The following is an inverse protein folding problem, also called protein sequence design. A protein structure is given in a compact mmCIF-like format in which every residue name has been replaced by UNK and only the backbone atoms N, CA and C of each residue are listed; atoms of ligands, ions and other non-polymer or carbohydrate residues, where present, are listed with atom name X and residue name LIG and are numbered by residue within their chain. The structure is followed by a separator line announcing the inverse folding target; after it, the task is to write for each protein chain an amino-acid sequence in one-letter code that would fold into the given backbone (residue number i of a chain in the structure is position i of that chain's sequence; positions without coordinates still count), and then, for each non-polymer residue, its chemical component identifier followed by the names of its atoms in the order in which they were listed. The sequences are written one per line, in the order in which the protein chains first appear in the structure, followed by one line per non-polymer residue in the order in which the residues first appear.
data_IF_741298619144
#
_entry.id   IF_741298619144
#
_cell.length_a   1.000
_cell.length_b   1.000
_cell.length_c   1.000
_cell.angle_alpha   90.00
_cell.angle_beta   90.00
_cell.angle_gamma   90.00
#
_symmetry.space_group_name_H-M   'P 1'
#
loop_
_entity.id
_entity.type
_entity.pdbx_description
1 polymer ?
#
# COMPACT_ATOMS: atom_id res chain seq x y z
N UNK A 1 -19.65 32.43 25.31
CA UNK A 1 -19.25 30.91 25.98
C UNK A 1 -19.21 30.20 24.52
N UNK A 2 -18.10 30.02 24.58
CA UNK A 2 -17.47 29.38 23.44
C UNK A 2 -17.84 27.61 24.65
N UNK A 3 -18.58 26.78 23.90
CA UNK A 3 -18.21 25.49 24.03
C UNK A 3 -18.72 24.91 22.69
N UNK A 4 -17.53 24.33 21.82
CA UNK A 4 -16.34 23.34 22.76
C UNK A 4 -16.55 21.98 21.74
N UNK A 5 -16.30 22.28 20.33
CA UNK A 5 -15.75 21.33 19.61
C UNK A 5 -16.88 20.12 19.13
N UNK A 6 -17.14 20.31 17.88
CA UNK A 6 -17.71 18.77 17.35
C UNK A 6 -16.54 17.75 17.46
N UNK A 7 -17.03 16.89 18.04
CA UNK A 7 -16.28 15.51 18.31
C UNK A 7 -16.37 14.65 16.84
N UNK A 8 -15.68 15.93 16.15
CA UNK A 8 -15.03 14.72 14.48
C UNK A 8 -15.19 13.52 15.06
N UNK A 9 -16.01 12.36 13.59
CA UNK A 9 -15.54 11.04 12.93
C UNK A 9 -15.27 10.44 14.52
N UNK A 10 -16.42 9.35 14.90
CA UNK A 10 -15.34 8.11 15.40
C UNK A 10 -14.69 7.72 14.43
N UNK A 11 -13.69 7.18 14.59
CA UNK A 11 -12.62 6.49 14.11
C UNK A 11 -13.36 4.93 14.65
N UNK A 12 -14.07 4.55 13.91
CA UNK A 12 -14.19 2.90 13.22
C UNK A 12 -13.06 2.90 12.57
N UNK A 13 -12.17 2.21 13.86
CA UNK A 13 -11.24 1.22 13.49
C UNK A 13 -11.44 0.44 12.90
N UNK A 14 -11.75 -0.04 11.55
CA UNK A 14 -11.43 -1.52 11.14
C UNK A 14 -10.56 -2.35 11.32
N UNK A 15 -10.14 -3.52 11.34
CA UNK A 15 -9.22 -4.22 11.58
C UNK A 15 -8.07 -4.86 9.95
N UNK A 16 -7.65 -4.34 9.92
CA UNK A 16 -6.86 -4.18 8.48
C UNK A 16 -6.47 -5.97 8.05
N UNK A 17 -6.54 -6.38 6.83
CA UNK A 17 -6.01 -7.73 6.68
C UNK A 17 -4.78 -7.59 6.23
N UNK A 18 -4.07 -8.33 6.33
CA UNK A 18 -2.03 -9.22 6.37
C UNK A 18 -1.76 -9.41 4.99
N UNK A 19 -1.35 -8.62 3.98
CA UNK A 19 -0.04 -9.29 3.27
C UNK A 19 0.17 -10.77 3.51
N UNK A 20 -0.67 -11.73 2.98
CA UNK A 20 0.02 -13.27 3.21
C UNK A 20 1.32 -13.65 2.79
N UNK A 21 2.43 -12.80 2.20
CA UNK A 21 3.49 -13.07 1.55
C UNK A 21 4.28 -12.01 2.58
N UNK A 22 4.21 -10.93 3.02
CA UNK A 22 5.33 -10.18 3.50
C UNK A 22 4.49 -9.91 5.24
N UNK A 23 3.09 -9.85 5.34
CA UNK A 23 2.69 -9.75 6.59
C UNK A 23 2.11 -8.10 6.95
N UNK A 24 2.45 -7.35 6.34
CA UNK A 24 2.51 -5.91 6.33
C UNK A 24 0.56 -6.06 6.11
N UNK A 25 -0.32 -4.69 6.76
CA UNK A 25 -1.24 -4.66 6.69
C UNK A 25 -1.06 -4.21 5.34
N UNK A 26 -2.53 -4.35 4.71
CA UNK A 26 -3.58 -3.86 3.14
C UNK A 26 -3.93 -2.50 3.59
N UNK A 27 -4.22 -2.34 2.26
CA UNK A 27 -5.26 -1.23 2.15
C UNK A 27 -6.70 -1.34 2.65
N UNK A 28 -7.26 -2.74 2.69
CA UNK A 28 -8.37 -3.04 2.73
C UNK A 28 -8.74 -3.99 4.24
N UNK A 29 -9.63 -3.75 4.42
CA UNK A 29 -9.90 -4.00 6.16
C UNK A 29 -10.66 -5.79 6.05
N UNK A 30 -10.54 -6.21 7.35
CA UNK A 30 -11.37 -7.76 7.20
C UNK A 30 -12.67 -7.72 6.32
N UNK A 31 -13.60 -6.65 6.62
CA UNK A 31 -14.96 -7.00 6.60
C UNK A 31 -15.09 -6.37 5.27
N UNK A 32 -13.85 -5.91 3.90
CA UNK A 32 -14.34 -5.48 2.63
C UNK A 32 -14.20 -6.54 1.86
N UNK A 33 -15.72 -6.46 0.87
CA UNK A 33 -15.77 -7.44 0.53
C UNK A 33 -14.80 -8.33 -0.92
N UNK A 34 -14.67 -9.17 -1.00
CA UNK A 34 -13.56 -9.87 -1.79
C UNK A 34 -13.15 -9.20 -3.13
N UNK A 35 -14.54 -8.98 -3.88
CA UNK A 35 -15.07 -8.35 -5.10
C UNK A 35 -14.12 -6.76 -5.29
N UNK A 36 -14.81 -5.98 -4.01
CA UNK A 36 -13.81 -4.76 -4.25
C UNK A 36 -12.32 -4.82 -3.66
N UNK A 37 -11.71 -6.19 -3.82
CA UNK A 37 -10.48 -5.77 -2.95
C UNK A 37 -9.41 -6.15 -4.12
N UNK A 38 -8.11 -4.88 -4.81
CA UNK A 38 -7.39 -5.53 -5.40
C UNK A 38 -5.96 -6.17 -4.64
N UNK A 39 -5.55 -6.90 -5.50
CA UNK A 39 -4.17 -8.18 -4.98
C UNK A 39 -5.21 -9.27 -4.01
N UNK A 40 -6.38 -9.64 -3.67
CA UNK A 40 -6.88 -10.62 -3.18
C UNK A 40 -7.00 -12.09 -4.67
N UNK A 41 -6.20 -12.98 -3.51
CA UNK A 41 -6.13 -13.78 -4.77
C UNK A 41 -7.06 -15.39 -4.03
N UNK A 42 -7.58 -15.85 -4.95
CA UNK A 42 -8.77 -16.96 -4.46
C UNK A 42 -8.27 -17.87 -3.29
N UNK A 43 -8.06 -18.61 -2.55
CA UNK A 43 -7.83 -19.59 -1.75
C UNK A 43 -6.06 -19.04 -1.43
N UNK A 44 -5.30 -18.38 -1.13
CA UNK A 44 -4.22 -17.58 -1.42
C UNK A 44 -4.48 -16.79 -0.06
N UNK A 45 -5.55 -16.12 -0.03
CA UNK A 45 -5.40 -14.54 0.79
C UNK A 45 -5.02 -13.29 0.22
N UNK A 46 -5.22 -12.09 1.11
CA UNK A 46 -4.60 -10.74 0.59
C UNK A 46 -3.34 -10.55 0.44
N UNK A 47 -3.06 -9.90 -0.91
CA UNK A 47 -1.78 -9.50 -1.27
C UNK A 47 -1.66 -7.77 -0.74
N UNK A 48 -0.22 -7.31 -0.52
CA UNK A 48 -0.13 -5.68 -0.56
C UNK A 48 0.36 -5.53 -1.81
N UNK A 49 -0.33 -4.72 -2.83
CA UNK A 49 0.64 -4.05 -4.02
C UNK A 49 1.55 -4.31 -4.46
N UNK A 50 2.60 -3.92 -3.79
CA UNK A 50 4.17 -4.37 -3.84
C UNK A 50 4.14 -5.94 -4.22
N UNK A 51 3.83 -6.74 -3.12
CA UNK A 51 3.77 -8.06 -3.30
C UNK A 51 3.67 -8.77 -4.64
N UNK A 52 2.25 -7.59 -4.78
CA UNK A 52 0.93 -8.65 -5.95
C UNK A 52 1.99 -8.53 -7.05
N UNK A 53 2.15 -6.79 -7.51
CA UNK A 53 3.44 -6.36 -8.55
C UNK A 53 4.61 -7.33 -8.42
N UNK A 54 5.10 -7.96 -8.10
CA UNK A 54 6.32 -8.85 -7.37
C UNK A 54 5.94 -9.80 -8.17
N UNK A 55 5.35 -10.68 -7.19
CA UNK A 55 4.88 -11.88 -7.47
C UNK A 55 4.22 -12.52 -9.02
N UNK A 56 3.35 -11.15 -9.78
CA UNK A 56 2.76 -11.54 -11.36
C UNK A 56 3.87 -10.44 -12.28
N UNK A 57 4.69 -10.19 -11.59
CA UNK A 57 5.53 -9.21 -12.69
C UNK A 57 5.22 -8.60 -12.95
N UNK A 58 4.35 -7.49 -12.51
CA UNK A 58 3.98 -6.27 -13.07
C UNK A 58 4.53 -4.80 -12.68
N UNK A 59 5.69 -4.74 -11.86
CA UNK A 59 6.48 -3.70 -11.22
C UNK A 59 7.50 -3.50 -13.10
N UNK A 60 7.05 -2.04 -12.85
CA UNK A 60 7.38 -1.48 -14.28
C UNK A 60 8.97 -1.34 -14.06
N UNK A 61 9.60 -2.25 -15.25
CA UNK A 61 11.11 -1.90 -15.44
C UNK A 61 10.99 -0.66 -16.05
N UNK A 62 11.26 0.75 -14.30
CA UNK A 62 12.09 2.55 -14.78
C UNK A 62 13.86 1.87 -15.86
N UNK A 63 13.48 1.73 -17.08
CA UNK A 63 14.69 1.67 -17.84
C UNK A 63 15.47 2.91 -17.51
N UNK A 64 16.46 3.03 -16.94
CA UNK A 64 17.89 4.29 -16.91
C UNK A 64 17.31 4.48 -15.35
N UNK A 65 16.42 4.21 -14.04
CA UNK A 65 16.57 4.52 -13.24
C UNK A 65 17.58 4.51 -12.54
N UNK A 66 18.62 3.70 -12.79
CA UNK A 66 19.81 3.97 -12.20
C UNK A 66 20.34 4.92 -12.81
N UNK A 67 20.61 5.27 -14.31
CA UNK A 67 21.44 6.58 -14.62
C UNK A 67 20.59 7.75 -13.74
N UNK A 68 19.40 7.73 -13.49
CA UNK A 68 18.63 9.18 -13.24
C UNK A 68 19.19 9.10 -11.80
N UNK A 69 19.18 8.26 -10.86
CA UNK A 69 20.16 7.98 -9.81
C UNK A 69 21.63 8.69 -9.94
N UNK A 70 22.46 8.08 -10.57
CA UNK A 70 23.55 8.28 -10.60
C UNK A 70 23.72 10.10 -10.78
N UNK A 71 22.98 10.52 -11.81
CA UNK A 71 22.90 11.66 -12.11
C UNK A 71 22.25 12.58 -10.54
N UNK A 72 21.49 12.46 -10.07
CA UNK A 72 20.80 13.14 -8.95
C UNK A 72 22.07 12.75 -8.60
N UNK A 73 22.57 11.91 -7.85
CA UNK A 73 23.60 11.54 -6.45
C UNK A 73 25.03 12.64 -7.22
N UNK A 74 25.26 12.92 -8.33
CA UNK A 74 25.81 13.92 -8.90
C UNK A 74 26.09 15.59 -9.11
N UNK A 75 25.05 15.91 -8.95
CA UNK A 75 24.26 17.35 -8.60
C UNK A 75 24.23 17.38 -7.50
N UNK A 76 24.15 16.53 -6.29
CA UNK A 76 23.77 16.98 -4.97
C UNK A 76 24.71 17.37 -3.70
N UNK A 77 26.07 16.79 -4.49
CA UNK A 77 27.35 17.14 -3.71
C UNK A 77 27.89 18.48 -3.38
N UNK A 78 27.06 19.21 -4.17
CA UNK A 78 27.57 20.97 -4.55
C UNK A 78 27.27 21.66 -3.40
#
# INVERSE_FOLDING_TARGET
MEIGEVKIMSKITLEKDKCVNCKRETLYSKETHVDFRLGYVEGAGQLCLDCYGTIYGLTPKLQGKEKLIKKIKESGEA
#
